data_IF_445346539969
#
_entry.id   IF_445346539969
#
_cell.length_a   1.000
_cell.length_b   1.000
_cell.length_c   1.000
_cell.angle_alpha   90.00
_cell.angle_beta   90.00
_cell.angle_gamma   90.00
#
_symmetry.space_group_name_H-M   'P 1'
#
loop_
_entity.id
_entity.type
_entity.pdbx_description
1 polymer ?
#
# COMPACT_ATOMS: atom_id res chain seq x y z
N UNK A 1 4.34 -12.12 32.99
CA UNK A 1 5.39 -11.54 31.89
C UNK A 1 4.43 -12.42 30.48
N UNK A 2 3.88 -11.65 30.05
CA UNK A 2 3.38 -11.49 28.62
C UNK A 2 4.79 -12.20 27.46
N UNK A 3 4.75 -13.85 27.40
CA UNK A 3 5.83 -14.00 26.14
C UNK A 3 5.43 -13.61 25.31
N UNK A 4 5.69 -12.24 24.63
CA UNK A 4 5.66 -11.91 22.90
C UNK A 4 6.58 -13.19 22.28
N UNK A 5 5.34 -13.95 21.74
CA UNK A 5 5.96 -14.96 20.65
C UNK A 5 6.27 -14.21 19.74
N UNK A 6 8.23 -14.68 19.48
CA UNK A 6 8.72 -13.72 18.25
C UNK A 6 7.78 -14.35 17.24
N UNK A 7 7.30 -13.69 16.30
CA UNK A 7 6.78 -13.59 14.69
C UNK A 7 8.25 -14.74 14.30
N UNK A 8 7.83 -15.86 13.60
CA UNK A 8 8.86 -16.56 12.63
C UNK A 8 8.95 -15.93 11.46
N UNK A 9 10.21 -16.54 11.36
CA UNK A 9 10.51 -15.89 9.87
C UNK A 9 9.86 -16.04 8.93
N UNK A 10 9.51 -15.03 7.41
CA UNK A 10 8.76 -15.26 6.40
C UNK A 10 9.28 -16.54 5.66
N UNK A 11 8.26 -17.08 5.12
CA UNK A 11 8.09 -18.24 3.87
C UNK A 11 8.58 -18.22 3.06
N UNK A 12 9.75 -18.57 2.48
CA UNK A 12 10.18 -17.48 1.05
C UNK A 12 8.97 -18.83 -0.18
N UNK A 13 8.64 -20.12 0.58
CA UNK A 13 7.55 -20.36 -0.77
C UNK A 13 6.60 -19.97 -0.77
N UNK A 14 6.37 -18.63 -0.06
CA UNK A 14 4.77 -17.97 -0.63
C UNK A 14 4.94 -17.21 -1.96
N UNK A 15 6.22 -16.87 -2.06
CA UNK A 15 6.22 -16.19 -3.78
C UNK A 15 6.20 -17.45 -4.97
N UNK A 16 6.15 -18.51 -4.45
CA UNK A 16 5.29 -19.29 -5.60
C UNK A 16 4.17 -20.00 -5.80
N UNK A 17 3.25 -19.44 -4.78
CA UNK A 17 1.64 -19.00 -4.32
C UNK A 17 1.40 -19.02 -5.82
N UNK A 18 0.24 -19.94 -6.46
CA UNK A 18 -0.20 -19.58 -7.47
C UNK A 18 -1.42 -18.11 -7.64
N UNK A 19 -2.14 -18.11 -5.94
CA UNK A 19 -2.97 -16.61 -5.92
C UNK A 19 -2.13 -15.41 -5.65
N UNK A 20 -0.60 -15.23 -5.41
CA UNK A 20 0.22 -14.51 -5.39
C UNK A 20 0.83 -13.77 -6.97
N UNK A 21 1.21 -15.45 -7.39
CA UNK A 21 1.49 -14.88 -9.20
C UNK A 21 0.25 -14.46 -9.88
N UNK A 22 -1.36 -14.74 -9.64
CA UNK A 22 -1.96 -14.09 -10.62
C UNK A 22 -2.46 -13.21 -10.02
N UNK A 23 -2.15 -12.43 -9.09
CA UNK A 23 -2.59 -11.34 -8.20
C UNK A 23 -1.45 -9.86 -8.81
N UNK A 24 0.36 -10.38 -8.89
CA UNK A 24 1.08 -9.64 -9.35
C UNK A 24 1.04 -8.70 -10.49
N UNK A 25 0.15 -8.66 -11.19
CA UNK A 25 0.15 -7.98 -12.31
C UNK A 25 -0.93 -6.35 -11.69
N UNK A 26 -1.66 -6.67 -11.23
CA UNK A 26 -2.64 -5.61 -10.31
C UNK A 26 -1.87 -4.84 -9.16
N UNK A 27 -0.30 -5.02 -9.12
CA UNK A 27 0.52 -4.07 -8.07
C UNK A 27 1.20 -3.45 -9.09
N UNK A 28 0.83 -1.91 -9.07
CA UNK A 28 1.59 -0.80 -9.88
C UNK A 28 1.99 0.04 -9.32
N UNK A 29 3.30 0.94 -10.03
CA UNK A 29 4.14 1.91 -9.61
C UNK A 29 3.51 3.16 -9.85
N UNK A 30 3.47 3.66 -8.68
CA UNK A 30 3.41 5.36 -8.27
C UNK A 30 4.56 6.31 -8.67
N UNK A 31 4.19 7.02 -9.36
CA UNK A 31 5.34 8.66 -9.21
C UNK A 31 4.28 9.81 -9.68
N UNK A 32 4.84 11.47 -8.96
CA UNK A 32 4.36 12.28 -9.57
C UNK A 32 5.91 13.47 -8.58
N UNK A 33 4.99 14.66 -9.34
CA UNK A 33 5.89 15.58 -8.92
C UNK A 33 4.94 16.54 -7.94
N UNK A 34 6.11 16.92 -6.66
CA UNK A 34 5.18 17.83 -5.78
C UNK A 34 6.20 19.13 -6.02
N UNK A 35 6.13 20.03 -6.79
CA UNK A 35 6.78 21.36 -7.18
C UNK A 35 7.15 22.50 -5.81
N UNK A 36 5.85 22.37 -5.19
CA UNK A 36 5.85 23.08 -4.11
C UNK A 36 6.92 22.90 -2.83
N UNK A 37 7.52 21.37 -2.63
CA UNK A 37 8.47 20.92 -2.17
C UNK A 37 9.56 20.37 -2.84
N UNK A 38 9.58 21.01 -4.02
CA UNK A 38 10.70 20.60 -5.05
C UNK A 38 11.52 18.64 -5.10
N UNK A 39 10.08 18.13 -5.03
CA UNK A 39 10.15 16.57 -5.03
C UNK A 39 9.56 16.35 -5.72
N UNK A 40 10.53 14.34 -6.12
CA UNK A 40 9.93 13.36 -7.15
C UNK A 40 9.39 12.63 -6.04
N UNK A 41 8.41 12.00 -6.17
CA UNK A 41 7.65 11.45 -5.39
C UNK A 41 7.19 9.92 -5.88
N UNK A 42 7.38 8.77 -4.99
CA UNK A 42 7.29 7.63 -5.78
C UNK A 42 6.52 6.27 -4.48
N UNK A 43 5.89 5.40 -5.03
CA UNK A 43 5.57 4.52 -4.68
C UNK A 43 4.96 3.18 -5.02
N UNK A 44 4.13 2.29 -4.12
CA UNK A 44 3.07 1.58 -4.52
C UNK A 44 1.56 1.59 -4.42
N UNK A 45 0.89 1.17 -5.52
CA UNK A 45 -0.60 0.83 -5.21
C UNK A 45 -0.80 -0.95 -5.66
N UNK A 46 -2.27 -0.87 -5.86
CA UNK A 46 -2.53 -1.77 -6.15
C UNK A 46 -4.37 -1.97 -6.85
N UNK A 47 -4.65 -2.40 -7.77
CA UNK A 47 -6.05 -2.01 -8.34
C UNK A 47 -7.16 -2.64 -7.42
N UNK A 48 -8.34 -1.65 -7.18
CA UNK A 48 -9.30 -1.85 -6.31
C UNK A 48 -11.05 -2.02 -6.98
N UNK A 49 -10.58 -1.31 -8.08
CA UNK A 49 -11.60 -1.38 -9.60
C UNK A 49 -11.07 -1.41 -10.76
N UNK A 50 -11.58 -1.36 -11.86
CA UNK A 50 -11.10 -1.36 -13.11
C UNK A 50 -10.37 -0.50 -13.58
N UNK A 51 -10.63 0.62 -13.20
CA UNK A 51 -9.92 1.95 -13.17
C UNK A 51 -8.86 2.74 -11.81
N UNK A 52 -9.17 1.90 -10.90
CA UNK A 52 -9.27 2.75 -9.81
C UNK A 52 -7.87 2.17 -8.99
N UNK A 53 -6.92 2.72 -8.31
CA UNK A 53 -5.79 2.06 -7.49
C UNK A 53 -5.70 3.26 -6.32
N UNK A 54 -5.32 2.06 -4.96
CA UNK A 54 -5.20 2.09 -3.47
C UNK A 54 -4.02 2.40 -3.77
N UNK A 55 -3.67 4.01 -3.01
CA UNK A 55 -1.89 3.94 -2.10
C UNK A 55 -2.36 4.38 -0.78
N UNK A 56 -1.32 4.59 -0.58
CA UNK A 56 -0.91 5.52 1.01
C UNK A 56 -1.05 7.28 0.41
N UNK A 57 -1.88 8.00 1.42
CA UNK A 57 -2.06 9.57 1.02
C UNK A 57 -0.26 10.07 0.72
N UNK A 58 0.49 9.77 1.67
CA UNK A 58 1.99 10.00 1.78
C UNK A 58 2.58 10.19 0.21
N UNK A 59 2.15 9.27 -0.72
CA UNK A 59 3.05 8.54 -1.54
C UNK A 59 2.41 9.74 -2.91
N UNK A 60 1.15 10.55 -2.68
CA UNK A 60 0.82 11.26 -3.37
C UNK A 60 0.40 12.79 -3.04
N UNK A 61 1.04 13.15 -1.88
CA UNK A 61 0.74 14.20 -1.05
C UNK A 61 1.65 15.62 -1.51
N UNK A 62 1.23 16.21 -1.84
CA UNK A 62 1.62 17.90 -2.29
C UNK A 62 1.96 17.06 -3.93
N UNK A 63 1.72 16.82 -4.86
CA UNK A 63 1.61 16.09 -6.34
C UNK A 63 0.66 16.65 -6.65
N UNK A 64 0.99 17.74 -8.32
CA UNK A 64 0.55 18.10 -8.73
C UNK A 64 0.42 18.22 -10.15
N UNK A 65 2.26 17.62 -10.32
CA UNK A 65 2.39 17.44 -12.06
C UNK A 65 3.01 16.05 -12.14
N UNK A 66 2.67 15.67 -13.26
CA UNK A 66 2.78 14.26 -13.82
C UNK A 66 3.12 12.93 -12.40
N UNK A 67 1.28 12.99 -12.39
CA UNK A 67 1.11 11.89 -11.49
C UNK A 67 0.34 10.61 -12.17
N UNK A 68 1.61 8.93 -12.06
CA UNK A 68 1.17 8.54 -13.34
C UNK A 68 1.24 7.08 -12.84
N UNK A 69 0.53 6.15 -13.19
CA UNK A 69 0.64 4.80 -12.92
C UNK A 69 1.22 3.75 -13.82
N UNK A 70 2.37 3.42 -13.87
CA UNK A 70 3.09 2.37 -14.26
C UNK A 70 2.77 1.15 -14.05
N UNK A 71 2.07 0.50 -15.10
CA UNK A 71 1.80 -1.43 -14.93
C UNK A 71 3.15 -2.29 -15.03
N UNK A 72 2.98 -3.32 -14.08
CA UNK A 72 3.63 -4.55 -14.59
C UNK A 72 4.33 -5.14 -16.10
N UNK A 73 3.32 -4.66 -16.94
CA UNK A 73 3.78 -4.57 -18.73
C UNK A 73 4.26 -3.52 -18.98
N UNK A 74 4.68 -2.65 -18.33
CA UNK A 74 5.17 -1.02 -18.79
C UNK A 74 4.31 -0.33 -19.13
N UNK A 75 3.09 -0.32 -19.01
CA UNK A 75 2.13 1.04 -19.51
C UNK A 75 2.24 1.84 -18.31
N UNK A 76 2.79 3.15 -18.78
CA UNK A 76 2.26 4.08 -18.28
C UNK A 76 1.47 5.15 -18.56
N UNK A 77 0.18 5.44 -17.46
CA UNK A 77 -1.03 5.89 -17.48
C UNK A 77 -0.96 7.16 -16.71
N UNK A 78 -1.66 8.27 -16.83
CA UNK A 78 -2.09 9.48 -15.96
C UNK A 78 -2.88 8.96 -15.38
N UNK A 79 -2.86 9.46 -13.75
CA UNK A 79 -3.85 9.11 -12.79
C UNK A 79 -3.51 10.66 -12.31
N UNK A 80 -5.15 10.89 -11.73
CA UNK A 80 -5.89 11.91 -10.48
C UNK A 80 -6.44 10.84 -9.45
N UNK A 81 -6.01 11.98 -8.09
CA UNK A 81 -6.09 11.80 -7.11
C UNK A 81 -8.03 12.01 -6.50
N UNK A 82 -8.70 10.74 -6.71
CA UNK A 82 -9.75 11.30 -6.50
C UNK A 82 -10.64 10.80 -4.76
N UNK A 83 -10.05 10.77 -4.39
CA UNK A 83 -10.42 10.12 -2.89
C UNK A 83 -8.76 10.52 -2.00
N UNK A 84 -8.58 11.23 -0.84
CA UNK A 84 -7.34 11.79 -0.14
C UNK A 84 -7.66 11.68 1.63
N UNK A 85 -6.93 10.82 2.20
CA UNK A 85 -7.60 10.58 3.67
C UNK A 85 -5.93 10.96 4.64
N UNK A 86 -5.72 11.88 4.28
CA UNK A 86 -4.22 11.77 5.22
C UNK A 86 -4.21 11.92 7.08
N UNK A 87 -5.38 11.11 7.28
CA UNK A 87 -5.51 10.58 8.85
C UNK A 87 -4.87 9.16 9.04
N UNK A 88 -6.09 8.50 7.80
CA UNK A 88 -5.46 7.10 7.80
C UNK A 88 -4.70 6.92 7.04
N UNK A 89 -3.67 7.81 6.33
CA UNK A 89 -3.08 7.41 4.98
C UNK A 89 -3.30 6.77 4.02
N UNK A 90 -4.49 7.18 3.35
CA UNK A 90 -4.94 6.30 2.34
C UNK A 90 -5.50 7.21 1.38
N UNK A 91 -4.92 7.32 -0.23
CA UNK A 91 -5.41 7.77 -1.24
C UNK A 91 -5.89 6.79 -2.27
N UNK A 92 -6.82 7.34 -3.23
CA UNK A 92 -7.78 6.51 -4.30
C UNK A 92 -7.07 7.34 -5.70
N UNK A 93 -6.71 6.76 -6.61
CA UNK A 93 -5.88 7.30 -7.82
C UNK A 93 -7.47 7.10 -8.73
N UNK A 94 -8.05 7.52 -9.64
CA UNK A 94 -8.74 7.37 -11.15
C UNK A 94 -7.67 7.06 -12.20
N UNK A 95 -7.97 6.19 -13.22
CA UNK A 95 -6.81 5.64 -13.74
C UNK A 95 -7.47 5.32 -15.13
N UNK A 96 -7.88 6.61 -16.40
CA UNK A 96 -8.69 5.63 -17.00
C UNK A 96 -7.63 4.84 -17.94
N UNK A 97 -8.38 3.83 -18.47
CA UNK A 97 -7.41 2.75 -19.36
C UNK A 97 -6.80 1.83 -18.79
N UNK A 98 -6.76 1.99 -17.22
CA UNK A 98 -6.14 0.76 -16.81
C UNK A 98 -6.38 -0.45 -16.81
N UNK A 99 -8.08 -0.42 -16.62
CA UNK A 99 -8.58 -2.18 -17.25
C UNK A 99 -8.48 -3.20 -16.87
N UNK A 100 -7.40 -3.56 -15.49
CA UNK A 100 -7.38 -4.33 -14.69
C UNK A 100 -8.39 -5.38 -13.90
N UNK A 101 -8.36 -6.10 -13.74
CA UNK A 101 -9.40 -6.77 -12.89
C UNK A 101 -8.85 -6.53 -11.44
N UNK A 102 -9.60 -6.13 -10.61
CA UNK A 102 -9.04 -5.45 -8.79
C UNK A 102 -8.82 -6.96 -8.37
N UNK A 103 -7.63 -6.47 -7.01
CA UNK A 103 -7.97 -7.51 -6.19
C UNK A 103 -9.13 -7.14 -5.34
N UNK A 104 -9.33 -8.12 -4.38
CA UNK A 104 -10.34 -8.50 -3.22
C UNK A 104 -9.58 -8.68 -1.91
N UNK A 105 -10.23 -7.76 -0.74
CA UNK A 105 -9.94 -7.88 0.60
C UNK A 105 -9.90 -8.78 1.06
N UNK A 106 -9.27 -9.45 1.65
CA UNK A 106 -9.27 -11.05 2.77
C UNK A 106 -9.78 -10.44 3.70
N UNK A 107 -10.37 -11.51 4.42
CA UNK A 107 -10.49 -11.64 5.84
C UNK A 107 -9.31 -10.61 6.90
N UNK A 108 -9.54 -10.82 8.21
CA UNK A 108 -8.58 -11.00 8.77
C UNK A 108 -7.61 -12.01 9.12
N UNK A 109 -6.12 -11.47 8.91
CA UNK A 109 -5.02 -12.65 9.02
C UNK A 109 -5.30 -12.76 10.79
N UNK A 110 -4.25 -13.65 10.55
CA UNK A 110 -4.39 -14.61 11.81
C UNK A 110 -2.35 -14.56 12.72
N UNK A 111 -2.02 -14.27 13.28
CA UNK A 111 -0.52 -13.99 13.49
C UNK A 111 0.19 -15.30 13.33
N UNK A 112 1.12 -15.18 12.33
CA UNK A 112 1.95 -16.55 11.98
C UNK A 112 1.56 -16.70 10.18
N UNK A 113 0.49 -16.39 10.14
CA UNK A 113 -0.01 -16.19 8.48
C UNK A 113 1.04 -15.99 7.33
N UNK A 114 1.25 -16.77 6.31
CA UNK A 114 2.12 -16.33 5.44
C UNK A 114 1.70 -14.92 4.37
N UNK A 115 2.13 -14.46 4.12
CA UNK A 115 1.79 -12.96 2.92
C UNK A 115 3.12 -12.41 2.90
N UNK A 116 2.78 -11.68 1.11
CA UNK A 116 3.86 -11.30 0.32
C UNK A 116 3.72 -9.74 0.79
N UNK A 117 4.62 -8.87 0.28
CA UNK A 117 5.12 -7.37 0.44
C UNK A 117 5.23 -7.46 -1.12
N UNK A 118 4.23 -6.73 -1.89
CA UNK A 118 4.25 -6.42 -3.42
C UNK A 118 4.66 -4.92 -3.61
N UNK A 119 5.11 -4.59 -4.34
CA UNK A 119 5.71 -2.99 -4.50
C UNK A 119 7.12 -2.78 -5.30
N UNK A 120 7.35 -1.60 -5.39
CA UNK A 120 8.51 -0.94 -6.37
C UNK A 120 9.34 -0.05 -5.39
N UNK A 121 10.13 -0.47 -4.80
CA UNK A 121 11.40 -0.04 -3.80
C UNK A 121 11.26 1.39 -4.67
N UNK A 122 12.41 2.08 -4.34
CA UNK A 122 12.77 3.50 -5.54
C UNK A 122 14.01 2.89 -6.55
N UNK A 123 13.33 3.73 -7.15
CA UNK A 123 14.08 3.66 -8.44
C UNK A 123 13.89 2.21 -9.33
N UNK A 124 13.08 0.99 -8.83
CA UNK A 124 12.75 0.06 -9.16
C UNK A 124 11.99 0.35 -10.47
N UNK A 125 12.33 -0.81 -11.24
CA UNK A 125 11.85 -0.47 -12.85
C UNK A 125 10.75 -1.67 -12.96
N UNK A 126 11.18 -2.74 -12.22
CA UNK A 126 10.52 -3.98 -12.08
C UNK A 126 9.50 -4.16 -10.61
N UNK A 127 8.59 -5.08 -10.83
CA UNK A 127 8.05 -5.93 -9.50
C UNK A 127 8.74 -6.08 -8.61
N UNK A 128 9.17 -5.66 -7.29
CA UNK A 128 9.70 -6.88 -5.95
C UNK A 128 8.91 -7.09 -5.32
N UNK A 129 8.91 -8.42 -4.66
CA UNK A 129 8.35 -9.01 -3.95
C UNK A 129 9.00 -9.93 -2.83
N UNK A 130 8.72 -9.70 -1.44
CA UNK A 130 9.31 -10.04 -0.29
C UNK A 130 8.38 -10.83 -0.01
N UNK A 131 9.13 -12.30 1.02
CA UNK A 131 7.63 -13.18 1.75
C UNK A 131 7.44 -12.22 2.94
N UNK A 132 6.57 -12.25 3.74
CA UNK A 132 5.99 -11.51 5.21
C UNK A 132 5.42 -12.78 5.78
N UNK A 133 5.99 -12.44 7.10
CA UNK A 133 5.28 -12.90 7.83
C UNK A 133 4.06 -11.87 9.04
N UNK A 134 2.73 -12.64 9.28
CA UNK A 134 1.63 -11.74 9.69
C UNK A 134 2.52 -12.10 11.55
N UNK A 135 2.54 -10.97 12.41
CA UNK A 135 2.90 -10.36 13.74
C UNK A 135 1.84 -10.88 14.45
N UNK A 136 1.43 -9.47 14.44
CA UNK A 136 -0.08 -9.08 15.28
C UNK A 136 -1.27 -8.24 14.53
N UNK A 137 -2.45 -7.93 15.29
CA UNK A 137 -3.23 -7.03 15.21
C UNK A 137 -3.36 -5.70 16.16
N UNK A 138 -3.14 -4.50 15.98
CA UNK A 138 -3.17 -3.97 16.80
C UNK A 138 -4.25 -2.48 16.63
N UNK A 139 -5.08 -2.04 17.68
CA UNK A 139 -5.42 -0.26 17.31
C UNK A 139 -4.20 0.65 17.72
N UNK A 140 -3.51 1.18 16.95
CA UNK A 140 -2.19 1.85 16.86
C UNK A 140 -2.28 3.56 17.19
N UNK A 141 -2.20 4.01 17.86
CA UNK A 141 -2.26 5.88 18.44
C UNK A 141 -0.99 6.28 17.77
N UNK A 142 -1.22 6.99 16.71
CA UNK A 142 -0.10 7.69 15.80
C UNK A 142 -0.10 9.44 15.20
N UNK A 143 0.41 9.79 14.86
CA UNK A 143 0.57 10.94 14.35
C UNK A 143 -0.33 10.41 12.68
N UNK A 144 -0.70 11.82 12.64
CA UNK A 144 -1.28 11.26 10.25
C UNK A 144 -0.20 12.17 9.92
N UNK A 145 -0.57 11.95 8.47
CA UNK A 145 0.98 12.02 7.65
C UNK A 145 1.23 13.33 7.80
N UNK A 146 0.54 14.55 8.13
CA UNK A 146 0.93 15.98 8.72
C UNK A 146 1.65 16.11 9.84
N UNK A 147 1.71 15.54 10.59
CA UNK A 147 1.89 15.46 12.56
C UNK A 147 1.28 16.64 12.67
N UNK A 148 -0.48 17.11 12.75
CA UNK A 148 -1.20 17.73 13.05
C UNK A 148 -1.77 17.27 14.13
N UNK A 149 -2.50 15.89 13.80
CA UNK A 149 -3.35 15.12 14.83
C UNK A 149 -3.02 13.50 15.31
N UNK A 150 -3.52 13.18 16.12
CA UNK A 150 -2.96 11.90 16.71
C UNK A 150 -4.12 10.99 16.36
N UNK A 151 -3.77 10.04 15.81
CA UNK A 151 -4.96 9.13 15.39
C UNK A 151 -4.76 7.13 15.76
N UNK A 152 -5.88 7.10 14.80
CA UNK A 152 -5.70 5.42 15.92
C UNK A 152 -6.30 4.58 14.65
N UNK A 153 -5.59 4.15 14.19
CA UNK A 153 -5.59 2.83 13.08
C UNK A 153 -5.01 1.42 13.84
N UNK A 154 -5.87 0.64 12.83
CA UNK A 154 -5.47 -0.66 12.67
C UNK A 154 -5.24 -1.32 12.03
N UNK A 155 -3.74 -1.60 12.64
CA UNK A 155 -2.76 -2.12 11.60
C UNK A 155 -1.94 -3.48 11.86
N UNK A 156 -1.52 -4.18 11.37
CA UNK A 156 -0.58 -5.69 11.40
C UNK A 156 0.91 -4.98 11.52
N UNK A 157 1.60 -5.58 12.80
CA UNK A 157 3.00 -5.74 12.27
C UNK A 157 3.27 -6.82 11.25
N UNK A 158 4.36 -7.12 10.68
CA UNK A 158 4.54 -7.78 9.78
C UNK A 158 6.31 -8.00 10.16
N UNK A 159 6.09 -8.72 10.10
CA UNK A 159 7.97 -9.39 9.67
C UNK A 159 8.43 -9.44 8.38
N UNK A 160 9.12 -8.38 7.66
CA UNK A 160 9.33 -8.76 6.77
C UNK A 160 10.33 -7.26 5.76
N UNK A 161 10.93 -6.97 5.00
CA UNK A 161 12.08 -6.06 4.68
C UNK A 161 11.13 -5.73 3.66
N UNK A 162 10.19 -4.29 4.61
CA UNK A 162 9.97 -3.12 3.70
C UNK A 162 10.69 -2.47 3.73
N UNK A 163 11.66 -1.69 2.01
CA UNK A 163 11.94 -0.66 1.72
C UNK A 163 11.12 0.37 1.33
N UNK A 164 11.87 1.59 1.49
CA UNK A 164 11.46 2.95 0.97
C UNK A 164 10.66 2.71 -0.69
N UNK A 165 9.50 3.54 -1.19
CA UNK A 165 9.15 2.53 -2.41
C UNK A 165 7.86 1.94 -2.17
N UNK A 166 8.02 0.83 -1.35
CA UNK A 166 6.98 -0.32 -0.97
C UNK A 166 5.65 0.33 -0.09
N UNK A 167 6.07 1.85 0.07
CA UNK A 167 4.58 2.27 1.21
C UNK A 167 3.45 2.33 -0.64
N UNK A 168 2.23 2.03 -0.02
CA UNK A 168 1.21 1.89 -1.06
C UNK A 168 0.89 0.69 -1.41
N UNK A 169 2.01 -0.44 -1.15
CA UNK A 169 1.38 -1.59 -2.10
C UNK A 169 0.93 -2.50 -1.19
N UNK A 170 0.34 -3.89 -1.87
CA UNK A 170 -0.70 -4.74 -1.45
C UNK A 170 0.16 -5.63 -0.49
N UNK A 171 -0.33 -5.92 0.96
CA UNK A 171 0.20 -7.11 1.72
C UNK A 171 -0.95 -8.42 1.17
N UNK A 172 -0.37 -9.03 0.41
CA UNK A 172 -1.33 -10.04 0.25
C UNK A 172 -1.33 -11.88 0.75
N UNK A 173 -2.00 -11.96 0.70
CA UNK A 173 -2.47 -13.44 1.46
C UNK A 173 -1.79 -14.19 0.19
N UNK A 174 -1.75 -15.64 0.71
CA UNK A 174 -1.33 -16.68 -0.55
C UNK A 174 -2.06 -17.07 -1.71
N UNK A 175 -3.16 -16.56 -1.33
CA UNK A 175 -4.52 -17.04 -2.50
C UNK A 175 -4.23 -15.52 -3.12
N UNK A 176 -4.19 -14.74 -3.43
CA UNK A 176 -3.88 -13.23 -3.57
C UNK A 176 -5.00 -12.13 -3.26
N UNK A 177 -6.03 -12.29 -2.19
CA UNK A 177 -6.18 -11.51 -1.87
C UNK A 177 -5.36 -10.60 -0.59
N UNK A 178 -5.88 -9.38 -0.92
CA UNK A 178 -5.01 -8.64 -0.07
C UNK A 178 -5.70 -8.12 1.78
N UNK A 179 -4.92 -8.50 2.26
CA UNK A 179 -4.54 -8.54 4.11
C UNK A 179 -4.82 -6.99 4.77
N UNK A 180 -3.90 -6.21 3.12
CA UNK A 180 -4.18 -4.87 3.67
C UNK A 180 -3.27 -3.62 3.05
N UNK A 181 -2.34 -2.55 3.37
CA UNK A 181 -1.96 -2.12 2.97
C UNK A 181 -0.89 -1.52 3.32
N UNK A 182 0.82 -1.88 2.84
CA UNK A 182 1.75 -1.42 3.19
C UNK A 182 2.02 -0.15 3.54
N UNK A 183 2.38 0.37 4.84
CA UNK A 183 2.70 2.38 4.64
C UNK A 183 4.18 2.92 5.60
N UNK A 184 4.74 1.87 6.24
CA UNK A 184 5.69 2.26 6.84
C UNK A 184 6.41 1.02 7.62
N UNK A 185 7.98 0.79 7.65
CA UNK A 185 8.67 0.24 7.94
C UNK A 185 8.71 0.22 9.44
N UNK A 186 9.41 -0.15 10.28
CA UNK A 186 9.55 0.11 11.54
C UNK A 186 11.40 0.71 12.02
N UNK A 187 11.18 1.63 12.84
CA UNK A 187 12.25 2.55 13.24
C UNK A 187 13.06 1.54 14.20
N UNK A 188 14.14 1.63 13.85
CA UNK A 188 15.11 1.23 14.76
C UNK A 188 15.38 -0.37 14.76
N UNK A 189 14.11 -1.40 14.19
CA UNK A 189 13.78 -2.94 14.36
C UNK A 189 14.38 -3.40 13.16
N UNK A 190 15.12 -3.81 12.37
CA UNK A 190 15.00 -4.35 11.11
C UNK A 190 13.93 -5.50 11.08
N UNK A 191 14.07 -5.66 9.46
CA UNK A 191 13.09 -6.59 8.88
C UNK A 191 11.50 -6.47 9.81
N UNK A 192 11.07 -5.51 9.67
CA UNK A 192 9.62 -5.48 10.66
C UNK A 192 9.14 -4.21 10.40
N UNK A 193 7.93 -4.18 9.66
CA UNK A 193 6.94 -2.75 9.21
C UNK A 193 5.46 -3.09 9.61
N UNK A 194 4.72 -2.35 8.84
CA UNK A 194 3.84 -2.12 9.11
C UNK A 194 2.94 -2.15 7.96
N UNK A 195 1.29 -2.56 7.95
CA UNK A 195 0.47 -2.41 7.33
C UNK A 195 -0.91 -2.03 8.30
N UNK A 196 -2.24 -0.93 6.97
CA UNK A 196 -2.56 -0.76 7.29
C UNK A 196 -3.86 -2.31 6.96
N UNK A 197 -5.03 -2.71 7.97
CA UNK A 197 -5.96 -3.63 7.74
C UNK A 197 -7.03 -3.29 6.94
N UNK A 198 -7.31 -4.46 5.85
CA UNK A 198 -8.10 -4.46 5.19
C UNK A 198 -9.15 -3.82 5.63
N UNK A 199 -9.84 -4.15 6.94
CA UNK A 199 -10.79 -3.32 7.26
C UNK A 199 -10.86 -2.14 7.96
N UNK A 200 -9.79 -1.40 8.30
CA UNK A 200 -9.41 -0.12 8.54
C UNK A 200 -9.77 0.87 6.73
N UNK A 201 -9.26 0.27 5.53
CA UNK A 201 -8.97 1.15 4.50
C UNK A 201 -10.47 0.85 3.44
N UNK A 202 -11.36 -0.28 4.29
CA UNK A 202 -12.73 -0.72 3.77
C UNK A 202 -13.50 0.36 3.48
N UNK A 203 -13.72 1.65 4.10
CA UNK A 203 -14.81 2.44 4.09
C UNK A 203 -14.24 3.28 2.64
N UNK A 204 -12.92 3.47 2.91
CA UNK A 204 -11.90 4.73 2.37
C UNK A 204 -11.65 4.28 0.41
N UNK A 205 -11.79 2.96 0.61
CA UNK A 205 -11.82 1.77 -1.00
C UNK A 205 -13.79 2.29 -1.57
N UNK A 206 -14.50 1.97 -0.50
CA UNK A 206 -15.54 2.39 -0.82
C UNK A 206 -16.22 3.71 -1.48
N UNK A 207 -15.62 4.96 -0.73
CA UNK A 207 -15.55 5.71 -1.00
C UNK A 207 -14.85 6.33 -2.42
N UNK A 208 -13.97 5.74 -2.50
CA UNK A 208 -13.04 6.06 -3.68
C UNK A 208 -13.22 5.37 -5.26
N UNK A 209 -14.17 4.45 -4.88
CA UNK A 209 -13.65 3.15 -5.80
C UNK A 209 -14.55 3.57 -7.42
N UNK A 210 -15.58 4.34 -7.14
CA UNK A 210 -15.57 4.78 -8.25
C UNK A 210 -15.73 7.00 -8.70
N UNK A 211 -15.37 7.05 -8.18
CA UNK A 211 -14.64 8.69 -8.42
C UNK A 211 -14.07 8.97 -9.19
N UNK A 212 -14.32 9.96 -9.79
CA UNK A 212 -13.19 10.15 -11.25
C UNK A 212 -13.45 11.90 -11.14
N UNK A 213 -13.78 12.16 -9.86
CA UNK A 213 -13.46 13.88 -9.85
C UNK A 213 -12.42 13.85 -9.12
N UNK A 214 -11.36 14.91 -9.65
CA UNK A 214 -10.15 15.39 -8.28
C UNK A 214 -10.25 15.78 -7.37
N UNK A 215 -9.39 15.70 -6.13
CA UNK A 215 -9.27 16.37 -5.07
C UNK A 215 -8.24 16.93 -4.61
N UNK A 216 -7.89 18.15 -3.77
CA UNK A 216 -6.72 18.44 -3.50
C UNK A 216 -6.05 16.88 -2.74
N UNK A 217 -4.75 17.24 -2.73
CA UNK A 217 -3.91 16.08 -1.92
C UNK A 217 -2.97 16.99 -0.82
N UNK A 218 -3.47 18.65 -0.50
CA UNK A 218 -2.74 19.42 0.46
C UNK A 218 -1.38 19.65 0.13
N UNK A 219 -0.69 19.77 1.11
CA UNK A 219 0.60 19.70 1.09
C UNK A 219 1.94 18.68 1.09
N UNK A 220 2.72 18.80 0.93
CA UNK A 220 3.61 18.31 1.30
C UNK A 220 3.48 17.23 2.70
N UNK A 221 3.97 15.90 2.51
CA UNK A 221 4.51 15.57 4.26
C UNK A 221 5.46 16.01 5.13
#
# INVERSE_FOLDING_TARGET
AERILAIPAPDQNVLNSAGFRAAANRVVRIQGIAPSCQRSIEGSGFVISPNHVMTNAHVVAGVTQQQTVTTTAGQRLDATVVFYDPQVDVAVLYVPGLNLRPLHFAGQANPGDNAVVAGYPLDATRLHAVPARIGGIQNAQGPNIYQTATVTRQIYEIRAVVESGNSGGPLLASDGTVYGVVFAAAVGVDNTGFALTAAQVHADAQAGEHSTTAVSTMGCD
#
